data_IF_155170303203
#
_entry.id   IF_155170303203
#
_cell.length_a   1.000
_cell.length_b   1.000
_cell.length_c   1.000
_cell.angle_alpha   90.00
_cell.angle_beta   90.00
_cell.angle_gamma   90.00
#
_symmetry.space_group_name_H-M   'P 1'
#
loop_
_entity.id
_entity.type
_entity.pdbx_description
1 polymer ?
#
# COMPACT_ATOMS: atom_id res chain seq x y z
N UNK A 1 0.81 6.15 -36.62
CA UNK A 1 -0.21 6.03 -35.91
C UNK A 1 -1.05 6.22 -36.19
N UNK A 2 -2.47 6.05 -36.85
CA UNK A 2 -3.35 6.17 -37.46
C UNK A 2 -4.24 7.24 -36.32
N UNK A 3 -5.02 7.99 -36.49
CA UNK A 3 -6.27 8.78 -36.01
C UNK A 3 -6.96 7.92 -35.35
N UNK A 4 -7.57 7.03 -35.28
CA UNK A 4 -8.12 6.00 -34.72
C UNK A 4 -7.23 5.35 -33.18
N UNK A 5 -5.96 5.04 -33.61
CA UNK A 5 -5.10 4.52 -32.52
C UNK A 5 -4.66 5.75 -31.22
N UNK A 6 -4.64 6.69 -31.97
CA UNK A 6 -4.45 8.26 -30.98
C UNK A 6 -5.31 8.09 -30.06
N UNK A 7 -6.55 8.49 -30.48
CA UNK A 7 -7.87 8.52 -29.90
C UNK A 7 -8.33 7.65 -28.54
N UNK A 8 -7.63 6.41 -29.57
CA UNK A 8 -7.24 5.35 -28.54
C UNK A 8 -6.53 5.65 -26.84
N UNK A 9 -5.18 5.87 -27.52
CA UNK A 9 -4.46 5.88 -26.36
C UNK A 9 -4.18 6.76 -25.52
N UNK A 10 -5.27 8.01 -25.98
CA UNK A 10 -5.41 8.61 -25.08
C UNK A 10 -6.74 8.74 -24.29
N UNK A 11 -7.64 8.21 -24.58
CA UNK A 11 -9.02 7.28 -23.83
C UNK A 11 -8.20 6.39 -22.58
N UNK A 12 -7.23 5.85 -22.78
CA UNK A 12 -6.13 5.61 -21.50
C UNK A 12 -5.62 5.92 -20.56
N UNK A 13 -5.75 7.29 -20.88
CA UNK A 13 -5.17 8.06 -19.60
C UNK A 13 -6.42 8.29 -18.67
N UNK A 14 -7.10 7.54 -18.16
CA UNK A 14 -8.10 7.68 -17.08
C UNK A 14 -7.57 6.58 -16.48
N UNK A 15 -6.95 5.75 -16.81
CA UNK A 15 -6.45 4.43 -15.95
C UNK A 15 -5.49 5.03 -14.84
N UNK A 16 -4.80 6.94 -15.18
CA UNK A 16 -3.90 7.34 -13.89
C UNK A 16 -4.97 7.78 -13.00
N UNK A 17 -6.08 7.90 -13.14
CA UNK A 17 -7.15 8.40 -11.88
C UNK A 17 -7.60 7.10 -11.41
N UNK A 18 -7.02 5.65 -12.13
CA UNK A 18 -7.83 4.84 -11.24
C UNK A 18 -6.62 4.03 -10.46
N UNK A 19 -5.22 4.39 -11.37
CA UNK A 19 -4.00 3.79 -10.50
C UNK A 19 -3.97 4.58 -8.89
N UNK A 20 -4.57 5.78 -8.91
CA UNK A 20 -4.15 7.15 -8.02
C UNK A 20 -5.58 6.83 -7.10
N UNK A 21 -6.51 6.00 -6.99
CA UNK A 21 -8.28 5.91 -6.95
C UNK A 21 -7.66 4.62 -5.70
N UNK A 22 -6.91 3.85 -6.03
CA UNK A 22 -6.15 2.35 -5.76
C UNK A 22 -4.92 2.93 -5.31
N UNK A 23 -4.38 3.43 -5.33
CA UNK A 23 -2.85 3.98 -3.77
C UNK A 23 -4.08 4.66 -2.98
N UNK A 24 -4.73 5.43 -3.15
CA UNK A 24 -5.34 6.36 -2.02
C UNK A 24 -6.46 5.51 -1.30
N UNK A 25 -7.18 4.87 -1.71
CA UNK A 25 -8.08 3.83 -0.73
C UNK A 25 -7.95 2.44 -0.47
N UNK A 26 -7.33 1.57 -1.30
CA UNK A 26 -6.45 0.11 -1.62
C UNK A 26 -5.57 0.10 -0.23
N UNK A 27 -4.43 0.98 -0.61
CA UNK A 27 -2.89 1.15 0.24
C UNK A 27 -3.08 2.08 1.58
N UNK A 28 -3.83 2.98 0.89
CA UNK A 28 -3.45 4.03 1.84
C UNK A 28 -1.81 4.90 1.38
N UNK A 29 -1.62 4.96 0.17
CA UNK A 29 -0.34 5.47 -0.44
C UNK A 29 0.03 7.06 0.36
N UNK A 30 -0.82 7.80 0.74
CA UNK A 30 -0.80 9.14 1.15
C UNK A 30 -1.27 9.35 2.96
N UNK A 31 -1.43 8.17 3.71
CA UNK A 31 -1.60 8.16 4.73
C UNK A 31 -0.42 8.13 5.38
N UNK A 32 0.50 8.78 5.39
CA UNK A 32 1.62 9.15 5.88
C UNK A 32 1.28 10.17 7.55
N UNK A 33 2.57 10.26 8.32
CA UNK A 33 2.21 11.10 9.18
C UNK A 33 3.68 11.42 10.16
N UNK A 34 4.80 11.59 9.21
CA UNK A 34 5.82 11.69 9.62
C UNK A 34 6.25 13.57 9.74
N UNK A 35 5.60 13.64 10.80
CA UNK A 35 5.91 14.87 12.05
C UNK A 35 7.19 15.12 12.02
N UNK A 36 7.67 16.44 12.41
CA UNK A 36 8.98 16.53 12.53
C UNK A 36 8.78 17.67 13.44
N UNK A 37 9.06 17.31 14.58
CA UNK A 37 9.72 18.05 16.23
C UNK A 37 10.41 19.56 16.04
N UNK A 38 11.22 19.27 15.43
CA UNK A 38 12.12 20.50 15.27
C UNK A 38 11.53 21.67 14.76
N UNK A 39 9.75 21.93 14.02
CA UNK A 39 9.71 22.44 13.38
C UNK A 39 8.56 23.45 14.92
N UNK A 40 8.54 25.01 14.76
CA UNK A 40 7.89 25.26 16.02
C UNK A 40 6.26 25.00 16.00
N UNK A 41 5.95 24.78 16.77
CA UNK A 41 4.18 24.88 16.38
C UNK A 41 3.37 26.54 15.98
N UNK A 42 2.94 26.72 14.40
CA UNK A 42 2.28 27.52 14.29
C UNK A 42 1.12 27.63 14.49
N UNK A 43 0.50 29.04 15.34
CA UNK A 43 -1.03 29.05 15.49
C UNK A 43 -1.99 29.60 14.29
N UNK A 44 -1.27 29.69 13.31
CA UNK A 44 -1.92 29.70 11.96
C UNK A 44 -1.06 29.37 10.50
N UNK A 45 -1.50 28.62 9.60
CA UNK A 45 -1.06 28.03 8.54
C UNK A 45 -0.33 29.11 8.13
N UNK A 46 1.20 29.33 7.91
CA UNK A 46 2.26 30.08 7.64
C UNK A 46 1.69 30.32 6.22
N UNK A 47 2.00 31.58 5.78
CA UNK A 47 2.14 32.06 4.14
C UNK A 47 2.91 31.50 3.38
N UNK A 48 4.27 31.45 3.88
CA UNK A 48 5.51 31.00 3.35
C UNK A 48 6.18 30.05 4.04
N UNK A 49 6.37 28.87 3.73
CA UNK A 49 7.82 28.57 4.35
C UNK A 49 8.58 28.48 3.39
N UNK A 50 10.09 28.90 3.42
CA UNK A 50 11.38 29.24 3.04
C UNK A 50 12.14 28.18 3.89
N UNK A 51 13.21 26.83 2.94
CA UNK A 51 14.04 26.49 3.64
C UNK A 51 15.23 26.92 4.03
N UNK A 52 15.69 27.79 3.27
CA UNK A 52 17.13 28.61 4.13
C UNK A 52 16.73 29.24 5.03
N UNK A 53 15.58 29.81 5.65
CA UNK A 53 15.09 30.67 6.53
C UNK A 53 15.78 29.50 7.83
N UNK A 54 15.79 28.50 8.14
CA UNK A 54 16.08 27.66 8.84
C UNK A 54 17.15 27.27 9.09
N UNK A 55 17.96 26.97 10.32
CA UNK A 55 19.18 26.46 10.66
C UNK A 55 19.25 25.59 9.94
N UNK A 56 20.46 24.93 9.50
CA UNK A 56 21.15 23.80 8.38
C UNK A 56 20.66 22.43 9.20
N UNK A 57 20.79 22.45 10.30
CA UNK A 57 20.23 21.32 11.00
C UNK A 57 18.73 20.84 10.95
N UNK A 58 17.81 21.62 10.99
CA UNK A 58 16.55 21.70 10.70
C UNK A 58 16.30 21.69 8.96
N UNK A 59 17.02 22.36 7.97
CA UNK A 59 16.92 21.79 7.15
C UNK A 59 17.17 20.65 6.52
N UNK A 60 18.19 19.76 7.08
CA UNK A 60 18.50 18.59 6.80
C UNK A 60 17.51 17.57 7.29
N UNK A 61 16.60 17.59 8.45
CA UNK A 61 15.82 17.07 9.01
C UNK A 61 14.32 17.51 7.88
N UNK A 62 14.12 18.35 7.80
CA UNK A 62 13.24 19.04 6.58
C UNK A 62 13.16 18.10 5.07
N UNK A 63 14.56 17.97 4.74
CA UNK A 63 14.90 17.28 3.47
C UNK A 63 14.61 15.58 3.69
N UNK A 64 15.10 15.08 5.34
CA UNK A 64 15.01 13.76 5.17
C UNK A 64 13.27 13.23 5.20
N UNK A 65 12.70 14.27 5.99
CA UNK A 65 11.07 14.04 6.24
C UNK A 65 10.63 14.22 4.41
N UNK A 66 10.64 14.85 3.89
CA UNK A 66 9.96 14.96 2.63
C UNK A 66 10.94 13.68 1.47
N UNK A 67 11.89 13.52 1.90
CA UNK A 67 12.25 11.90 1.24
C UNK A 67 11.21 10.78 1.81
N UNK A 68 10.72 10.77 3.23
CA UNK A 68 10.61 10.11 3.78
C UNK A 68 8.80 9.78 3.01
N UNK A 69 8.19 10.68 2.92
CA UNK A 69 7.13 10.76 2.05
C UNK A 69 7.33 10.42 0.76
N UNK A 70 8.27 10.75 -0.09
CA UNK A 70 8.39 10.32 -1.57
C UNK A 70 8.88 8.95 -1.28
N UNK A 71 9.76 8.04 -0.56
CA UNK A 71 9.87 6.28 -0.57
C UNK A 71 8.79 5.86 0.04
N UNK A 72 7.91 6.31 0.86
CA UNK A 72 6.33 6.15 1.36
C UNK A 72 5.61 6.05 0.16
N UNK A 73 5.31 6.80 -0.33
CA UNK A 73 5.04 6.90 -1.79
C UNK A 73 5.06 6.00 -2.88
N UNK A 74 6.27 6.08 -3.14
CA UNK A 74 7.14 5.14 -4.05
C UNK A 74 6.73 3.48 -3.83
N UNK A 75 6.58 2.94 -2.31
CA UNK A 75 6.50 1.52 -1.87
C UNK A 75 5.60 1.36 -2.03
N UNK A 76 4.25 2.61 -1.90
CA UNK A 76 2.89 1.47 -2.27
C UNK A 76 2.55 1.53 -3.59
N UNK A 77 3.74 2.72 -4.54
CA UNK A 77 3.29 2.04 -5.97
C UNK A 77 4.01 0.95 -6.34
N UNK A 78 5.21 0.58 -5.62
CA UNK A 78 5.68 -0.23 -6.05
C UNK A 78 4.54 -2.07 -5.91
N UNK A 79 4.17 -2.04 -4.53
CA UNK A 79 2.79 -2.99 -4.32
C UNK A 79 2.11 -2.88 -4.80
N UNK A 80 1.59 -1.85 -5.37
CA UNK A 80 0.11 -1.63 -5.90
C UNK A 80 0.66 -2.66 -7.43
N UNK A 81 1.59 -2.28 -8.20
CA UNK A 81 2.03 -2.89 -9.31
C UNK A 81 2.70 -4.45 -9.10
N UNK A 82 2.84 -4.87 -8.22
CA UNK A 82 2.85 -6.19 -7.83
C UNK A 82 1.71 -6.94 -7.46
N UNK A 83 0.87 -6.13 -7.16
CA UNK A 83 -0.42 -6.78 -6.82
C UNK A 83 -1.48 -7.04 -7.84
N UNK A 84 -1.05 -5.91 -9.01
CA UNK A 84 -1.73 -6.05 -10.60
C UNK A 84 -1.24 -7.34 -10.96
N UNK A 85 0.53 -7.43 -11.33
CA UNK A 85 0.97 -8.75 -11.76
C UNK A 85 0.54 -9.76 -10.78
N UNK A 86 0.27 -9.98 -10.12
CA UNK A 86 -0.21 -11.61 -8.82
C UNK A 86 -1.66 -11.72 -9.71
N UNK A 87 -2.30 -10.11 -10.14
CA UNK A 87 -3.50 -10.89 -10.33
C UNK A 87 -4.05 -11.11 -11.66
N UNK A 88 -3.05 -10.88 -12.46
CA UNK A 88 -3.04 -10.80 -13.97
C UNK A 88 -1.84 -12.63 -14.25
N UNK A 89 -1.02 -12.72 -13.64
CA UNK A 89 -0.45 -13.66 -13.99
C UNK A 89 -0.59 -14.97 -13.37
N UNK A 90 -0.89 -14.86 -11.51
CA UNK A 90 -1.12 -16.08 -10.95
C UNK A 90 -2.96 -15.93 -10.58
N UNK A 91 -3.75 -15.75 -11.24
CA UNK A 91 -5.40 -15.76 -10.84
C UNK A 91 -5.94 -16.70 -9.95
N UNK A 92 -5.35 -18.03 -10.31
CA UNK A 92 -6.07 -19.43 -9.77
C UNK A 92 -5.57 -19.58 -8.78
N UNK A 93 -4.25 -19.44 -8.56
CA UNK A 93 -3.40 -19.18 -7.13
C UNK A 93 -4.02 -18.11 -6.23
N UNK A 94 -4.44 -16.86 -6.52
CA UNK A 94 -5.42 -16.15 -5.73
C UNK A 94 -6.17 -16.61 -5.29
N UNK A 95 -7.06 -16.54 -6.41
CA UNK A 95 -8.52 -17.31 -6.30
C UNK A 95 -8.63 -18.12 -4.88
N UNK A 96 -7.80 -19.73 -5.32
CA UNK A 96 -8.06 -20.57 -4.35
C UNK A 96 -7.38 -19.82 -3.15
N UNK A 97 -6.39 -19.25 -2.08
CA UNK A 97 -6.21 -18.53 -1.20
C UNK A 97 -7.03 -17.51 -0.86
N UNK A 98 -8.18 -17.22 -1.31
CA UNK A 98 -8.64 -15.94 -1.37
C UNK A 98 -9.96 -16.09 -0.06
N UNK A 99 -9.37 -15.06 1.25
CA UNK A 99 -10.13 -16.32 2.37
C UNK A 99 -11.59 -15.69 2.77
N UNK A 100 -12.42 -15.30 1.73
CA UNK A 100 -13.83 -14.93 1.76
C UNK A 100 -14.45 -15.28 0.57
N UNK A 101 -16.01 -15.54 0.57
CA UNK A 101 -16.91 -16.38 -0.26
C UNK A 101 -17.41 -14.60 -1.18
N UNK A 102 -17.42 -15.55 -2.53
CA UNK A 102 -18.40 -14.55 -3.74
C UNK A 102 -19.29 -15.35 -4.58
N UNK A 103 -20.41 -14.50 -4.05
CA UNK A 103 -21.95 -15.59 -4.87
C UNK A 103 -21.55 -15.59 -6.63
N UNK A 104 -20.84 -14.74 -7.27
CA UNK A 104 -20.65 -15.15 -8.53
C UNK A 104 -18.91 -14.45 -8.54
N UNK A 105 -18.37 -15.44 -9.59
CA UNK A 105 -16.94 -14.47 -10.13
C UNK A 105 -16.81 -13.67 -11.20
N UNK A 106 -15.70 -12.39 -10.87
CA UNK A 106 -15.94 -12.29 -12.90
C UNK A 106 -16.13 -13.06 -13.72
N UNK A 107 -16.35 -12.80 -14.95
CA UNK A 107 -16.45 -13.33 -16.04
C UNK A 107 -15.09 -13.39 -16.69
N UNK A 108 -14.59 -12.51 -16.51
CA UNK A 108 -13.20 -12.44 -16.95
C UNK A 108 -11.92 -13.31 -16.52
N UNK A 109 -12.34 -14.00 -15.50
CA UNK A 109 -11.78 -14.56 -14.22
C UNK A 109 -10.20 -13.93 -13.50
N UNK A 110 -9.88 -13.17 -14.08
CA UNK A 110 -9.05 -11.92 -13.01
C UNK A 110 -9.54 -11.50 -11.90
N UNK A 111 -8.77 -11.76 -10.53
CA UNK A 111 -9.13 -11.10 -9.60
C UNK A 111 -9.04 -9.57 -9.60
N UNK A 112 -8.97 -8.83 -8.58
CA UNK A 112 -8.87 -7.52 -8.16
C UNK A 112 -7.47 -7.50 -7.63
N UNK A 113 -6.83 -6.18 -7.54
CA UNK A 113 -5.53 -6.02 -6.21
C UNK A 113 -5.77 -6.42 -5.26
N UNK A 114 -7.10 -5.71 -4.84
CA UNK A 114 -7.75 -6.03 -3.82
C UNK A 114 -7.85 -7.65 -3.00
N UNK A 115 -8.74 -8.22 -3.97
CA UNK A 115 -8.44 -9.49 -3.59
C UNK A 115 -7.36 -9.93 -3.68
N UNK A 116 -6.30 -9.72 -4.66
CA UNK A 116 -4.71 -9.97 -4.45
C UNK A 116 -4.23 -9.88 -3.14
N UNK A 117 -4.92 -8.80 -2.62
CA UNK A 117 -4.14 -8.33 -2.02
C UNK A 117 -4.95 -9.26 -0.23
N UNK A 118 -5.83 -9.62 -0.36
CA UNK A 118 -6.68 -10.41 0.85
C UNK A 118 -5.86 -11.45 1.26
N UNK A 119 -5.72 -12.54 -0.51
CA UNK A 119 -5.54 -13.61 -0.19
C UNK A 119 -3.96 -13.75 0.11
N UNK A 120 -2.74 -12.67 -0.14
CA UNK A 120 -1.49 -12.95 0.09
C UNK A 120 -1.70 -12.53 1.79
N UNK A 121 -2.51 -11.83 2.08
CA UNK A 121 -2.54 -11.29 3.77
C UNK A 121 -2.96 -12.86 4.34
N UNK A 122 -4.08 -13.61 3.98
CA UNK A 122 -4.80 -14.51 4.54
C UNK A 122 -3.42 -15.72 4.39
N UNK A 123 -2.65 -15.69 3.85
CA UNK A 123 -1.31 -16.84 3.42
C UNK A 123 0.28 -15.97 4.46
N UNK A 124 -0.03 -14.99 4.74
CA UNK A 124 1.00 -14.22 5.41
C UNK A 124 1.60 -15.35 7.36
N UNK A 125 0.58 -15.75 7.76
CA UNK A 125 1.23 -17.27 8.89
C UNK A 125 1.98 -18.44 7.81
N UNK A 126 1.79 -18.69 6.68
CA UNK A 126 2.53 -19.72 6.30
C UNK A 126 4.25 -18.49 5.13
N UNK A 127 3.57 -17.47 4.87
CA UNK A 127 4.73 -17.12 4.35
C UNK A 127 5.87 -16.50 5.23
N UNK A 128 5.29 -15.61 6.19
CA UNK A 128 6.66 -14.91 7.25
C UNK A 128 7.43 -15.63 7.76
N UNK A 129 7.13 -17.31 8.57
CA UNK A 129 7.86 -17.53 8.81
C UNK A 129 9.45 -18.41 8.25
N UNK A 130 9.05 -18.20 6.66
CA UNK A 130 9.89 -18.70 5.54
C UNK A 130 10.83 -17.64 5.07
N UNK A 131 10.60 -16.51 5.81
CA UNK A 131 11.47 -15.67 5.19
C UNK A 131 13.13 -15.77 5.97
N UNK A 132 13.94 -15.19 5.12
CA UNK A 132 15.55 -15.69 5.10
C UNK A 132 15.48 -14.50 6.45
N UNK A 133 16.49 -15.33 7.52
CA UNK A 133 16.66 -14.84 9.43
C UNK A 133 17.97 -13.67 8.93
N UNK A 134 18.16 -13.14 7.39
CA UNK A 134 18.70 -11.86 7.19
C UNK A 134 17.97 -10.89 7.66
N UNK A 135 16.58 -10.65 7.22
CA UNK A 135 15.43 -9.59 7.79
C UNK A 135 15.04 -9.74 8.92
N UNK A 136 14.95 -8.36 8.99
CA UNK A 136 14.23 -7.90 10.01
C UNK A 136 12.97 -7.84 10.80
N UNK A 137 12.42 -8.78 9.24
CA UNK A 137 10.70 -9.11 9.61
C UNK A 137 10.28 -9.97 10.70
N UNK A 138 10.87 -11.12 11.22
CA UNK A 138 10.28 -11.45 11.72
C UNK A 138 10.23 -10.67 13.51
N UNK A 139 11.56 -9.92 13.68
CA UNK A 139 11.89 -9.11 14.53
C UNK A 139 10.76 -8.37 14.84
N UNK A 140 10.57 -7.49 13.39
CA UNK A 140 9.16 -6.09 13.40
C UNK A 140 7.66 -7.19 13.63
N UNK A 141 7.96 -8.19 13.21
CA UNK A 141 6.19 -8.79 13.30
C UNK A 141 6.15 -8.86 14.44
N UNK A 142 7.13 -9.71 15.32
CA UNK A 142 6.74 -10.01 16.76
C UNK A 142 6.69 -9.21 17.67
N UNK A 143 7.22 -7.51 17.65
CA UNK A 143 6.89 -6.21 18.30
C UNK A 143 5.46 -5.47 17.91
N UNK A 144 4.57 -6.13 15.95
CA UNK A 144 3.62 -5.69 15.83
C UNK A 144 2.55 -6.57 16.29
N UNK A 145 2.58 -7.73 16.00
CA UNK A 145 1.71 -8.71 16.32
C UNK A 145 1.65 -9.30 17.71
N UNK A 146 1.02 -8.27 18.50
CA UNK A 146 0.27 -8.87 19.39
C UNK A 146 -0.87 -9.66 18.83
N UNK A 147 -0.92 -10.97 19.42
CA UNK A 147 -2.38 -11.74 18.96
C UNK A 147 -3.54 -11.08 19.01
N UNK A 148 -4.17 -9.94 18.13
CA UNK A 148 -5.31 -9.52 17.97
C UNK A 148 -5.95 -10.91 18.44
N UNK A 149 -6.73 -11.36 19.58
CA UNK A 149 -7.86 -12.48 19.70
C UNK A 149 -8.55 -11.78 18.41
N UNK A 150 -8.69 -13.26 17.65
CA UNK A 150 -9.70 -13.59 16.21
C UNK A 150 -10.84 -13.43 17.29
N UNK A 151 -11.76 -12.48 16.08
CA UNK A 151 -13.22 -11.90 16.67
C UNK A 151 -14.00 -13.51 16.68
N UNK A 152 -13.54 -14.52 15.82
CA UNK A 152 -14.31 -16.02 15.56
C UNK A 152 -13.91 -17.06 16.01
N UNK A 153 -13.68 -16.61 17.78
CA UNK A 153 -13.35 -18.23 17.88
C UNK A 153 -14.42 -17.93 19.01
N UNK A 154 -15.67 -18.12 19.06
CA UNK A 154 -17.17 -18.46 19.20
C UNK A 154 -17.05 -20.25 19.77
N UNK A 155 -15.90 -20.16 20.57
CA UNK A 155 -16.40 -21.65 21.77
C UNK A 155 -17.63 -22.25 21.36
N UNK A 156 -18.45 -23.04 20.72
CA UNK A 156 -19.64 -23.69 20.76
C UNK A 156 -19.51 -24.59 21.18
N UNK A 157 -19.67 -24.32 22.71
CA UNK A 157 -19.69 -25.40 23.63
C UNK A 157 -21.56 -25.34 23.60
N UNK A 158 -21.31 -26.76 22.77
CA UNK A 158 -23.06 -27.75 23.15
C UNK A 158 -22.54 -28.37 24.42
#
# INVERSE_FOLDING_TARGET
MTGPEIIAAYGLRFKIEVTFRQLIHLLGGFAYRFWLKALPTLPTWPSNLILPDYPQTVQTQILNKVEAFERFVNLHVIVLGLLQILSLELPQGIWANFPRWFRTLPSHGYPSERIAQLAIQHQAPMIFPQSPPSLLLPKFLAAKLDPFPSPDRLTLAA
#
